data_IF_302918949457
#
_entry.id   IF_302918949457
#
_cell.length_a   1.000
_cell.length_b   1.000
_cell.length_c   1.000
_cell.angle_alpha   90.00
_cell.angle_beta   90.00
_cell.angle_gamma   90.00
#
_symmetry.space_group_name_H-M   'P 1'
#
loop_
_entity.id
_entity.type
_entity.pdbx_description
1 polymer ?
#
# COMPACT_ATOMS: atom_id res chain seq x y z
N UNK A 1 -12.00 15.69 -7.20
CA UNK A 1 -10.49 15.58 -6.78
C UNK A 1 -9.95 17.26 -6.90
N UNK A 2 -9.11 17.19 -5.72
CA UNK A 2 -8.52 19.23 -6.51
C UNK A 2 -7.19 18.50 -6.60
N UNK A 3 -6.57 19.32 -8.04
CA UNK A 3 -5.68 19.04 -8.88
C UNK A 3 -4.46 19.10 -8.01
N UNK A 4 -4.32 19.40 -6.11
CA UNK A 4 -3.13 19.17 -5.46
C UNK A 4 -3.20 17.95 -4.84
N UNK A 5 -4.29 17.42 -4.63
CA UNK A 5 -4.36 16.46 -3.76
C UNK A 5 -3.95 14.71 -4.56
N UNK A 6 -4.37 14.92 -6.26
CA UNK A 6 -3.84 14.28 -7.27
C UNK A 6 -2.43 14.24 -7.15
N UNK A 7 -1.36 15.44 -6.99
CA UNK A 7 -0.02 15.14 -7.11
C UNK A 7 0.55 14.83 -5.47
N UNK A 8 -0.03 15.00 -5.00
CA UNK A 8 0.50 14.36 -3.53
C UNK A 8 0.46 12.43 -3.69
N UNK A 9 -0.70 12.03 -3.94
CA UNK A 9 -0.77 10.90 -4.10
C UNK A 9 -0.04 9.99 -5.23
N UNK A 10 0.75 10.53 -6.63
CA UNK A 10 1.76 10.67 -7.28
C UNK A 10 3.19 10.34 -6.44
N UNK A 11 2.89 12.07 -6.15
CA UNK A 11 4.68 11.82 -5.31
C UNK A 11 4.43 10.61 -4.30
N UNK A 12 3.88 10.43 -3.44
CA UNK A 12 3.78 9.45 -2.50
C UNK A 12 3.86 7.71 -2.90
N UNK A 13 2.83 7.27 -4.33
CA UNK A 13 3.10 6.34 -4.83
C UNK A 13 4.42 5.75 -5.56
N UNK A 14 5.17 6.92 -6.27
CA UNK A 14 6.61 7.25 -6.11
C UNK A 14 7.98 6.66 -5.29
N UNK A 15 7.78 7.58 -4.25
CA UNK A 15 8.52 7.32 -2.56
C UNK A 15 8.51 5.91 -2.56
N UNK A 16 7.16 5.60 -2.34
CA UNK A 16 6.62 3.68 -1.76
C UNK A 16 7.68 3.05 -2.63
N UNK A 17 7.52 3.14 -3.67
CA UNK A 17 8.05 2.25 -4.88
C UNK A 17 9.45 2.50 -4.77
N UNK A 18 10.41 3.72 -4.31
CA UNK A 18 12.13 3.86 -4.04
C UNK A 18 12.74 3.71 -2.54
N UNK A 19 11.62 3.33 -2.28
CA UNK A 19 11.89 3.00 -0.40
C UNK A 19 12.91 1.67 -0.53
N UNK A 20 13.67 1.32 0.62
CA UNK A 20 14.31 -0.09 1.12
C UNK A 20 12.78 -0.64 1.25
N UNK A 21 13.44 -2.18 1.31
CA UNK A 21 12.47 -3.02 1.12
C UNK A 21 12.40 -3.56 2.84
N UNK A 22 12.80 -2.87 4.08
CA UNK A 22 12.64 -3.24 5.13
C UNK A 22 11.81 -1.51 5.55
N UNK A 23 12.30 -0.57 5.09
CA UNK A 23 11.57 0.89 5.33
C UNK A 23 10.00 0.58 4.45
N UNK A 24 10.00 0.12 3.17
CA UNK A 24 8.30 -0.09 2.99
C UNK A 24 7.61 -1.47 3.72
N UNK A 25 8.00 -2.08 4.17
CA UNK A 25 7.45 -3.17 5.03
C UNK A 25 7.34 -2.24 5.95
N UNK A 26 8.05 -1.60 6.84
CA UNK A 26 7.57 -1.01 7.52
C UNK A 26 6.25 0.05 7.41
N UNK A 27 6.15 0.42 6.72
CA UNK A 27 4.77 1.70 6.20
C UNK A 27 4.07 0.72 5.68
N UNK A 28 3.81 -0.36 5.29
CA UNK A 28 2.87 -1.32 5.09
C UNK A 28 2.15 -1.94 6.27
N UNK A 29 3.22 -2.02 7.44
CA UNK A 29 3.31 -2.92 8.70
C UNK A 29 2.25 -2.26 9.79
N UNK A 30 2.72 -0.96 9.52
CA UNK A 30 1.84 0.41 10.55
C UNK A 30 0.49 -0.13 9.60
N UNK A 31 0.38 0.19 8.14
CA UNK A 31 -0.88 0.58 7.57
C UNK A 31 -1.35 -1.01 7.80
N UNK A 32 -1.56 -2.37 7.88
CA UNK A 32 -2.43 -3.44 7.47
C UNK A 32 -2.55 -4.10 9.37
N UNK A 33 -1.46 -3.78 10.02
CA UNK A 33 -0.71 -4.70 10.82
C UNK A 33 -0.97 -6.20 10.75
N UNK A 34 -0.52 -6.81 9.65
CA UNK A 34 -0.46 -8.27 8.70
C UNK A 34 1.01 -8.01 8.55
N UNK A 35 2.34 -8.37 9.44
CA UNK A 35 3.38 -8.96 8.98
C UNK A 35 3.66 -9.46 7.27
N UNK A 36 3.17 -10.79 7.37
CA UNK A 36 3.34 -11.49 5.73
C UNK A 36 2.38 -10.38 4.86
N UNK A 37 1.23 -9.76 4.88
CA UNK A 37 0.96 -9.29 3.83
C UNK A 37 1.61 -8.03 3.79
N UNK A 38 2.46 -7.00 4.76
CA UNK A 38 3.32 -6.07 4.26
C UNK A 38 4.43 -6.62 3.95
N UNK A 39 5.60 -7.76 4.09
CA UNK A 39 6.45 -8.73 3.26
C UNK A 39 5.73 -8.70 1.86
N UNK A 40 4.89 -8.91 1.65
CA UNK A 40 4.46 -9.52 0.37
C UNK A 40 4.41 -8.05 -0.56
N UNK A 41 3.52 -6.88 0.36
CA UNK A 41 3.60 -5.90 -0.73
C UNK A 41 4.59 -4.92 -1.24
N UNK A 42 5.83 -5.26 0.47
CA UNK A 42 6.96 -4.88 -0.19
C UNK A 42 8.29 -5.11 -0.79
N UNK A 43 7.81 -6.38 -1.61
CA UNK A 43 8.33 -6.97 -2.09
C UNK A 43 7.59 -7.27 -3.52
N UNK A 44 6.14 -6.86 -3.89
CA UNK A 44 5.56 -6.51 -4.81
C UNK A 44 5.97 -5.50 -5.60
N UNK A 45 6.80 -4.54 -4.76
CA UNK A 45 6.95 -2.72 -5.56
C UNK A 45 8.04 -3.51 -6.66
N UNK A 46 7.88 -2.43 -7.70
CA UNK A 46 7.50 -1.07 -8.26
C UNK A 46 5.86 -1.24 -8.56
N UNK A 47 4.74 -0.56 -8.07
CA UNK A 47 3.63 -0.47 -8.82
C UNK A 47 3.92 0.71 -9.59
N UNK A 48 3.58 0.56 -11.08
CA UNK A 48 3.25 1.48 -11.94
C UNK A 48 2.47 2.44 -11.91
N UNK A 49 1.23 2.56 -11.18
CA UNK A 49 -0.15 3.14 -10.84
C UNK A 49 -0.77 2.75 -9.95
N UNK A 50 -1.55 3.78 -9.35
CA UNK A 50 -2.68 3.43 -7.98
C UNK A 50 -3.56 2.03 -8.04
N UNK A 51 -4.23 1.91 -9.03
CA UNK A 51 -4.75 0.82 -9.49
C UNK A 51 -3.97 -0.48 -9.33
N UNK A 52 -2.89 -0.50 -9.58
CA UNK A 52 -1.94 -1.74 -9.60
C UNK A 52 -1.65 -2.15 -7.63
N UNK A 53 -1.19 -1.06 -7.27
CA UNK A 53 -1.06 -1.32 -5.75
C UNK A 53 -2.46 -1.58 -5.06
N UNK A 54 -3.52 -1.05 -5.37
CA UNK A 54 -4.72 -1.46 -4.77
C UNK A 54 -5.61 -2.71 -5.06
N UNK A 55 -4.95 -3.36 -6.58
CA UNK A 55 -5.62 -4.71 -7.14
C UNK A 55 -4.50 -5.60 -6.29
N UNK A 56 -2.98 -5.11 -6.09
CA UNK A 56 -1.58 -6.11 -5.87
C UNK A 56 -2.50 -6.41 -4.11
N UNK A 57 -2.64 -5.35 -3.53
CA UNK A 57 -3.06 -5.07 -2.35
C UNK A 57 -4.38 -5.95 -2.05
N UNK A 58 -5.34 -6.39 -2.77
CA UNK A 58 -6.35 -7.25 -2.34
C UNK A 58 -5.78 -8.35 -2.44
N UNK A 59 -5.00 -8.60 -3.77
CA UNK A 59 -4.45 -10.22 -3.71
C UNK A 59 -3.92 -10.73 -3.20
N UNK A 60 -2.77 -9.90 -2.24
CA UNK A 60 -2.06 -10.16 -1.34
C UNK A 60 -2.35 -10.44 0.12
N UNK A 61 -3.91 -9.66 0.05
CA UNK A 61 -4.96 -9.72 1.64
C UNK A 61 -6.01 -10.71 1.57
N UNK A 62 -6.33 -11.39 0.51
CA UNK A 62 -6.66 -12.84 -0.11
C UNK A 62 -5.57 -14.13 0.35
N UNK A 63 -4.48 -13.84 0.47
CA UNK A 63 -3.54 -14.64 0.75
C UNK A 63 -3.18 -14.97 2.18
N UNK A 64 -2.26 -13.33 2.72
CA UNK A 64 -1.73 -12.84 3.53
C UNK A 64 -2.27 -11.96 4.88
N UNK A 65 -3.37 -12.02 4.55
CA UNK A 65 -4.37 -11.03 5.65
C UNK A 65 -4.50 -12.10 7.17
N UNK A 66 -4.77 -11.61 8.07
CA UNK A 66 -4.96 -11.69 9.32
C UNK A 66 -6.45 -12.53 9.47
N UNK A 67 -7.22 -12.55 8.53
CA UNK A 67 -8.64 -12.85 8.29
C UNK A 67 -9.51 -11.91 8.44
N UNK A 68 -9.30 -10.64 8.36
CA UNK A 68 -10.20 -8.77 8.50
C UNK A 68 -10.34 -8.92 6.41
N UNK A 69 -11.75 -8.48 7.06
CA UNK A 69 -12.49 -8.09 5.49
C UNK A 69 -11.40 -7.00 4.65
N UNK A 70 -11.12 -7.37 3.85
CA UNK A 70 -10.46 -6.22 2.67
C UNK A 70 -10.79 -4.59 2.63
N UNK A 71 -11.92 -4.25 2.56
CA UNK A 71 -12.35 -3.25 2.58
C UNK A 71 -11.61 -2.33 3.52
N UNK A 72 -11.06 -3.01 5.02
CA UNK A 72 -10.82 -1.89 6.15
C UNK A 72 -9.09 -1.79 5.37
N UNK A 73 -9.05 -2.34 4.56
CA UNK A 73 -7.28 -2.15 4.12
C UNK A 73 -6.88 -1.34 3.21
N UNK A 74 -8.33 -1.08 2.05
CA UNK A 74 -8.38 -0.12 1.03
C UNK A 74 -8.27 0.96 1.82
N UNK A 75 -9.33 1.40 2.99
CA UNK A 75 -9.14 2.64 3.80
C UNK A 75 -8.17 3.45 4.15
N UNK A 76 -7.46 2.35 4.62
CA UNK A 76 -5.67 2.48 4.95
C UNK A 76 -4.60 2.76 4.43
N UNK A 77 -4.84 1.74 3.28
CA UNK A 77 -4.14 2.67 1.78
C UNK A 77 -4.31 3.74 1.52
N UNK A 78 -5.58 4.61 1.40
CA UNK A 78 -5.79 5.89 1.31
C UNK A 78 -5.54 6.71 1.94
N UNK A 79 -5.67 6.43 3.71
CA UNK A 79 -4.80 7.34 4.27
C UNK A 79 -3.27 7.36 4.46
N UNK A 80 -2.75 6.38 4.20
CA UNK A 80 -1.07 6.49 3.50
C UNK A 80 -1.00 7.31 2.81
N UNK A 81 -1.66 7.51 1.27
CA UNK A 81 -1.10 8.14 0.26
C UNK A 81 -2.06 9.87 0.38
N UNK A 82 -2.53 9.72 1.57
CA UNK A 82 -3.22 10.85 1.95
C UNK A 82 -2.30 11.90 2.45
N UNK A 83 -1.60 11.10 3.62
CA UNK A 83 -0.48 11.49 4.69
C UNK A 83 0.47 12.60 3.68
#
# INVERSE_FOLDING_TARGET
MSIALGRKIYTKLAWLNELPESEAYYVFNECSGSPAWAEAMAAARPFPMLEQLYSTAAAMWENHGNGAEFAEIGSRIDALLER
#
